data_IF_771303643898
#
_entry.id   IF_771303643898
#
_cell.length_a   1.000
_cell.length_b   1.000
_cell.length_c   1.000
_cell.angle_alpha   90.00
_cell.angle_beta   90.00
_cell.angle_gamma   90.00
#
_symmetry.space_group_name_H-M   'P 1'
#
loop_
_entity.id
_entity.type
_entity.pdbx_description
1 polymer ?
#
# COMPACT_ATOMS: atom_id res chain seq x y z
N UNK A 1 21.33 0.63 -9.50
CA UNK A 1 19.90 0.37 -9.25
C UNK A 1 20.69 0.33 -7.54
N UNK A 2 19.70 1.11 -6.84
CA UNK A 2 20.08 1.28 -5.11
C UNK A 2 19.39 0.29 -4.55
N UNK A 3 18.03 -0.32 -4.84
CA UNK A 3 17.21 -1.43 -4.47
C UNK A 3 17.57 -2.14 -5.63
N UNK A 4 17.19 -3.83 -4.93
CA UNK A 4 16.46 -4.51 -5.58
C UNK A 4 15.05 -5.04 -5.48
N UNK A 5 13.76 -5.13 -6.34
CA UNK A 5 12.79 -5.03 -5.62
C UNK A 5 12.04 -6.19 -6.72
N UNK A 6 11.07 -7.13 -6.21
CA UNK A 6 10.02 -7.70 -6.63
C UNK A 6 9.08 -7.79 -6.30
N UNK A 7 7.76 -7.53 -7.00
CA UNK A 7 6.32 -7.35 -6.74
C UNK A 7 5.77 -8.96 -7.00
N UNK A 8 4.63 -8.80 -6.49
CA UNK A 8 3.37 -9.87 -7.22
C UNK A 8 2.12 -9.60 -6.57
N UNK A 9 1.43 -9.63 -7.72
CA UNK A 9 -0.36 -9.83 -7.15
C UNK A 9 -0.35 -10.95 -6.47
N UNK A 10 -1.44 -10.97 -5.14
CA UNK A 10 -1.65 -11.92 -4.75
C UNK A 10 -3.39 -12.60 -5.45
N UNK A 11 -3.60 -13.89 -5.48
CA UNK A 11 -5.30 -14.42 -5.21
C UNK A 11 -5.86 -13.92 -4.54
N UNK A 12 -5.45 -14.12 -3.02
CA UNK A 12 -5.96 -13.02 -2.33
C UNK A 12 -6.51 -11.90 -1.66
N UNK A 13 -8.34 -11.92 -2.07
CA UNK A 13 -9.03 -10.78 -1.95
C UNK A 13 -8.51 -9.96 -1.36
N UNK A 14 -8.07 -9.59 0.19
CA UNK A 14 -7.91 -8.99 0.79
C UNK A 14 -6.30 -8.67 0.64
N UNK A 15 -5.78 -8.98 -0.17
CA UNK A 15 -4.08 -8.24 -0.67
C UNK A 15 -4.17 -7.88 -1.83
N UNK A 16 -4.00 -6.49 -1.84
CA UNK A 16 -3.76 -5.48 -2.80
C UNK A 16 -2.10 -6.02 -3.81
N UNK A 17 -1.04 -5.99 -2.73
CA UNK A 17 -0.01 -5.98 -3.13
C UNK A 17 1.00 -6.97 -2.54
N UNK A 18 1.91 -7.90 -3.08
CA UNK A 18 3.15 -8.36 -2.39
C UNK A 18 4.34 -7.73 -2.72
N UNK A 19 5.09 -7.07 -1.62
CA UNK A 19 6.44 -6.59 -2.29
C UNK A 19 7.70 -7.08 -1.38
N UNK A 20 8.78 -7.39 -1.85
CA UNK A 20 9.97 -7.89 -1.49
C UNK A 20 11.07 -6.95 -2.09
N UNK A 21 11.55 -6.42 -1.18
CA UNK A 21 13.35 -5.65 -1.40
C UNK A 21 14.62 -5.81 -0.69
N UNK A 22 15.86 -5.70 -1.54
CA UNK A 22 16.76 -6.01 -1.45
C UNK A 22 17.55 -4.53 -1.64
N UNK A 23 18.09 -3.80 -0.39
CA UNK A 23 18.89 -2.65 -0.09
C UNK A 23 20.52 -3.11 -0.60
N UNK A 24 21.16 -1.95 -1.61
CA UNK A 24 22.47 -2.07 -2.30
C UNK A 24 23.45 -1.96 -2.02
N UNK A 25 22.91 -0.44 -1.29
CA UNK A 25 23.88 0.87 -1.12
C UNK A 25 22.91 1.16 0.41
N UNK A 26 23.27 2.35 0.88
CA UNK A 26 22.37 2.88 1.63
C UNK A 26 21.53 4.25 1.08
N UNK A 27 20.79 4.88 1.22
CA UNK A 27 19.44 5.49 0.47
C UNK A 27 18.65 6.14 1.55
N UNK A 28 17.49 6.75 0.54
CA UNK A 28 16.77 7.07 1.14
C UNK A 28 15.74 7.01 -0.52
N UNK A 29 13.98 6.60 0.29
CA UNK A 29 13.03 6.00 -0.65
C UNK A 29 11.83 6.73 0.02
N UNK A 30 11.25 7.30 -1.34
CA UNK A 30 9.80 8.20 -0.70
C UNK A 30 8.83 6.77 -1.54
N UNK A 31 8.04 6.61 0.65
CA UNK A 31 6.75 6.21 0.18
C UNK A 31 5.43 7.49 -0.14
N UNK A 32 5.25 6.57 -1.85
CA UNK A 32 4.14 7.59 -1.66
C UNK A 32 2.80 7.00 -1.59
N UNK A 33 1.96 7.96 -1.53
CA UNK A 33 0.40 7.09 -1.57
C UNK A 33 0.07 6.38 -2.21
N UNK A 34 -0.51 5.05 -2.04
CA UNK A 34 -0.92 3.68 -3.09
C UNK A 34 -2.41 3.83 -2.36
N UNK A 35 -2.77 3.92 -1.40
CA UNK A 35 -4.10 3.19 -1.27
C UNK A 35 -4.38 2.14 -0.35
N UNK A 36 -3.13 2.14 -0.18
CA UNK A 36 -3.15 0.86 0.75
C UNK A 36 -2.31 0.73 2.38
N UNK A 37 -2.81 0.47 3.19
CA UNK A 37 -2.18 0.52 4.39
C UNK A 37 -1.51 -0.86 4.30
N UNK A 38 -0.21 -1.29 5.35
CA UNK A 38 0.84 -2.00 5.39
C UNK A 38 1.32 -3.06 6.43
N UNK A 39 1.29 -4.60 6.52
CA UNK A 39 2.05 -4.99 7.47
C UNK A 39 3.51 -5.27 6.82
N UNK A 40 4.88 -4.45 7.54
CA UNK A 40 5.80 -4.40 6.88
C UNK A 40 6.71 -5.47 7.93
N UNK A 41 7.76 -6.49 7.22
CA UNK A 41 8.85 -7.15 8.13
C UNK A 41 9.87 -6.57 7.56
N UNK A 42 10.68 -5.74 8.40
CA UNK A 42 12.13 -5.51 7.75
C UNK A 42 13.24 -5.95 8.52
N UNK A 43 14.47 -6.26 7.29
CA UNK A 43 15.25 -7.22 8.04
C UNK A 43 16.61 -6.39 8.00
N UNK A 44 17.20 -5.97 8.68
CA UNK A 44 18.27 -5.99 9.07
C UNK A 44 19.47 -6.55 8.40
N UNK A 45 21.06 -6.33 8.15
CA UNK A 45 21.72 -7.20 7.32
C UNK A 45 22.76 -8.46 8.45
N UNK A 46 22.74 -8.40 9.56
CA UNK A 46 22.42 -8.59 10.88
C UNK A 46 21.34 -9.85 10.91
N UNK A 47 20.41 -9.90 10.19
CA UNK A 47 19.19 -10.64 9.87
C UNK A 47 18.49 -10.43 10.97
N UNK A 48 18.30 -9.21 12.42
CA UNK A 48 17.40 -8.88 13.55
C UNK A 48 15.86 -8.30 12.03
N UNK A 49 15.02 -8.66 13.08
CA UNK A 49 13.65 -8.34 12.43
C UNK A 49 13.08 -7.42 12.93
N UNK A 50 12.71 -6.42 12.65
CA UNK A 50 11.08 -5.53 12.97
C UNK A 50 10.12 -5.88 12.43
N UNK A 51 8.67 -5.67 13.05
CA UNK A 51 7.48 -6.13 12.37
C UNK A 51 6.59 -4.74 12.60
N UNK A 52 6.53 -4.50 11.36
CA UNK A 52 5.79 -2.98 11.96
C UNK A 52 4.00 -2.51 10.68
N UNK A 53 3.20 -2.39 11.82
CA UNK A 53 2.07 -1.11 10.33
C UNK A 53 2.27 -0.36 10.41
N UNK A 54 1.73 -0.08 8.93
CA UNK A 54 2.59 1.41 8.24
C UNK A 54 0.60 1.86 8.39
N UNK A 55 -0.04 2.94 8.09
CA UNK A 55 -0.93 3.76 7.83
C UNK A 55 -0.94 3.86 6.26
N UNK A 56 -1.95 4.39 5.59
CA UNK A 56 -2.53 4.96 4.09
C UNK A 56 -1.54 5.96 4.13
N UNK A 57 -0.63 6.23 3.20
CA UNK A 57 -0.18 7.54 3.39
C UNK A 57 -0.69 8.49 2.82
N UNK A 58 -0.95 9.91 3.29
CA UNK A 58 -1.72 10.86 2.76
C UNK A 58 -0.80 12.14 1.49
N UNK A 59 0.43 11.58 1.42
CA UNK A 59 1.30 12.59 1.17
C UNK A 59 2.60 11.61 0.91
N UNK A 60 3.79 12.41 0.53
CA UNK A 60 4.81 11.31 0.32
C UNK A 60 5.82 11.51 1.49
N UNK A 61 6.41 10.42 1.84
CA UNK A 61 7.06 10.10 3.07
C UNK A 61 8.69 9.84 3.01
N UNK A 62 9.53 10.28 3.39
CA UNK A 62 11.14 9.53 2.92
C UNK A 62 11.29 8.80 4.28
N UNK A 63 12.05 7.78 3.63
CA UNK A 63 12.19 6.31 4.23
C UNK A 63 13.62 6.12 4.08
N UNK A 64 14.38 6.11 5.43
CA UNK A 64 15.53 5.20 5.48
C UNK A 64 16.07 4.01 5.21
N UNK A 65 17.00 3.59 4.63
CA UNK A 65 17.15 2.37 4.35
C UNK A 65 18.73 2.10 4.24
N UNK A 66 19.26 1.46 4.45
CA UNK A 66 20.85 0.78 4.68
C UNK A 66 21.37 -0.59 4.22
N UNK A 67 22.18 -0.12 3.54
CA UNK A 67 22.97 -1.69 2.58
C UNK A 67 22.66 -2.95 3.29
N UNK A 68 22.36 -3.73 2.23
CA UNK A 68 22.33 -5.13 3.10
C UNK A 68 20.46 -5.15 3.89
N UNK A 69 20.05 -4.17 4.16
CA UNK A 69 18.19 -4.13 4.56
C UNK A 69 17.57 -4.90 3.51
N UNK A 70 16.62 -5.54 3.84
CA UNK A 70 15.53 -6.50 3.14
C UNK A 70 14.53 -6.40 3.85
N UNK A 71 13.09 -6.39 2.95
CA UNK A 71 11.50 -6.38 3.70
C UNK A 71 10.88 -6.85 2.76
N UNK A 72 9.63 -7.65 3.90
CA UNK A 72 8.73 -8.07 3.02
C UNK A 72 7.55 -7.26 3.36
N UNK A 73 6.71 -6.65 2.29
CA UNK A 73 5.60 -5.81 2.16
C UNK A 73 4.59 -6.58 2.22
N UNK A 74 3.25 -6.61 3.08
CA UNK A 74 2.30 -7.37 2.48
C UNK A 74 1.03 -5.96 2.57
N UNK A 75 0.43 -5.28 1.53
CA UNK A 75 0.05 -4.09 1.80
C UNK A 75 -1.54 -4.84 1.40
N UNK A 76 -2.31 -4.35 2.03
CA UNK A 76 -4.02 -5.01 2.24
C UNK A 76 -5.15 -3.88 1.21
N UNK A 77 -5.92 -5.00 0.88
CA UNK A 77 -6.95 -4.19 0.14
C UNK A 77 -7.61 -2.67 0.65
N UNK A 78 -8.22 -2.13 -0.24
CA UNK A 78 -8.80 -0.21 0.85
C UNK A 78 -10.09 -1.51 1.60
N UNK A 79 -10.35 -2.16 1.06
CA UNK A 79 -12.02 -2.74 2.10
C UNK A 79 -11.05 -3.46 3.40
N UNK A 80 -10.26 -3.70 3.53
CA UNK A 80 -9.56 -4.22 4.91
C UNK A 80 -9.51 -3.80 6.13
N UNK A 81 -9.38 -3.80 7.20
CA UNK A 81 -8.87 -2.82 8.27
C UNK A 81 -8.61 -3.86 9.31
N UNK A 82 -8.09 -3.17 10.33
CA UNK A 82 -8.06 -3.96 11.71
C UNK A 82 -9.43 -3.51 12.57
N UNK A 83 -10.34 -4.71 13.28
CA UNK A 83 -11.31 -4.06 13.82
C UNK A 83 -10.98 -3.75 15.12
N UNK A 84 -10.08 -4.10 15.69
CA UNK A 84 -9.37 -3.44 16.95
C UNK A 84 -8.75 -2.02 17.01
N UNK A 85 -8.44 -1.50 16.26
CA UNK A 85 -8.42 0.14 15.55
C UNK A 85 -9.31 1.08 15.92
N UNK A 86 -9.10 1.76 16.79
CA UNK A 86 -10.18 3.08 17.03
C UNK A 86 -10.14 3.91 15.67
N UNK A 87 -9.46 3.93 14.92
CA UNK A 87 -9.62 4.69 13.68
C UNK A 87 -8.72 3.97 12.19
N UNK A 88 -8.82 4.53 11.39
CA UNK A 88 -7.90 4.11 10.43
C UNK A 88 -6.77 4.59 10.09
N UNK A 89 -5.59 3.67 9.80
CA UNK A 89 -4.34 3.99 10.23
C UNK A 89 -4.26 4.60 8.31
N UNK A 90 -4.05 5.94 8.45
CA UNK A 90 -3.51 7.18 7.98
C UNK A 90 -1.91 7.98 8.17
N UNK A 91 -1.51 8.61 7.38
CA UNK A 91 -0.59 9.25 7.73
C UNK A 91 0.49 8.40 7.99
N UNK A 92 2.11 9.09 8.69
CA UNK A 92 3.69 8.27 8.75
C UNK A 92 3.28 8.06 9.97
N UNK A 93 2.19 7.87 11.03
CA UNK A 93 2.51 6.88 12.41
C UNK A 93 3.13 5.20 11.66
N UNK A 94 3.64 5.03 12.88
CA UNK A 94 4.04 3.03 12.70
C UNK A 94 2.94 2.43 13.88
N UNK A 95 2.91 1.79 13.87
CA UNK A 95 2.59 0.79 14.87
C UNK A 95 3.87 -0.67 15.01
N UNK A 96 4.67 -0.33 15.87
CA UNK A 96 5.83 -1.38 16.44
C UNK A 96 5.09 -2.64 16.82
N UNK A 97 5.43 -4.05 16.10
CA UNK A 97 4.68 -5.38 17.08
C UNK A 97 5.73 -6.05 17.45
N UNK A 98 5.39 -6.79 18.63
CA UNK A 98 6.84 -7.15 18.88
C UNK A 98 7.14 -8.04 18.61
N UNK A 99 8.58 -8.51 18.03
CA UNK A 99 8.93 -9.63 17.80
C UNK A 99 9.63 -10.85 18.60
N UNK A 100 9.55 -12.32 18.53
CA UNK A 100 9.71 -13.16 19.57
C UNK A 100 10.30 -14.24 18.54
N UNK A 101 11.88 -14.51 18.41
CA UNK A 101 12.25 -15.90 17.66
C UNK A 101 11.48 -15.54 16.69
N UNK A 102 10.82 -16.72 15.56
CA UNK A 102 10.63 -16.89 14.06
C UNK A 102 8.58 -16.11 14.43
N UNK A 103 8.39 -15.63 15.20
CA UNK A 103 6.76 -15.27 15.34
C UNK A 103 6.84 -13.53 15.59
N UNK A 104 5.83 -12.53 15.29
CA UNK A 104 5.56 -11.67 15.74
C UNK A 104 3.93 -12.11 16.76
N UNK A 105 3.75 -10.79 17.59
CA UNK A 105 2.74 -10.40 18.00
C UNK A 105 1.79 -9.21 17.94
N UNK A 106 0.60 -10.11 17.22
CA UNK A 106 -0.58 -9.06 17.00
C UNK A 106 -1.75 -8.95 18.18
N UNK A 107 -2.23 -8.28 18.40
CA UNK A 107 -3.44 -7.90 19.38
C UNK A 107 -3.46 -9.55 20.61
N UNK A 108 -2.56 -10.11 20.85
CA UNK A 108 -2.36 -10.63 21.75
C UNK A 108 -2.43 -12.34 21.08
N UNK A 109 -1.98 -12.35 19.92
CA UNK A 109 -2.24 -13.64 18.98
C UNK A 109 -0.74 -13.56 18.59
N UNK A 110 -0.18 -14.60 18.72
CA UNK A 110 1.10 -15.19 17.83
C UNK A 110 1.44 -15.71 16.67
N UNK A 111 1.90 -14.80 15.71
CA UNK A 111 1.99 -14.95 14.03
C UNK A 111 2.91 -15.36 13.65
N UNK A 112 3.15 -16.12 12.39
CA UNK A 112 4.46 -16.61 11.59
C UNK A 112 5.10 -15.38 10.96
N UNK A 113 6.58 -14.68 11.28
CA UNK A 113 7.33 -13.69 10.49
C UNK A 113 6.99 -13.58 8.93
N UNK A 114 6.41 -12.58 8.19
CA UNK A 114 6.02 -12.45 7.09
C UNK A 114 6.77 -12.89 6.22
N UNK A 115 7.07 -13.67 5.06
CA UNK A 115 8.07 -14.23 3.56
C UNK A 115 7.19 -13.80 2.80
N UNK A 116 8.29 -13.54 1.57
CA UNK A 116 7.27 -13.24 0.05
C UNK A 116 6.66 -14.58 -0.03
N UNK A 117 6.96 -15.59 0.49
CA UNK A 117 5.90 -16.82 0.45
C UNK A 117 4.98 -17.56 0.97
N UNK A 118 4.75 -16.74 2.31
CA UNK A 118 4.22 -17.52 3.44
C UNK A 118 2.74 -16.47 3.61
N UNK A 119 2.79 -15.18 2.23
CA UNK A 119 1.57 -13.86 2.66
C UNK A 119 0.07 -14.52 2.82
N UNK A 120 -0.30 -15.34 2.31
CA UNK A 120 -1.25 -15.71 2.09
C UNK A 120 -2.00 -16.58 3.14
N UNK A 121 -1.19 -17.30 3.21
CA UNK A 121 -2.04 -18.68 4.53
C UNK A 121 -1.23 -17.93 5.99
N UNK A 122 -0.48 -16.91 6.11
CA UNK A 122 -0.37 -16.02 6.97
C UNK A 122 -1.51 -14.98 7.64
N UNK A 123 -1.96 -14.30 6.00
CA UNK A 123 -3.36 -13.43 6.08
C UNK A 123 -4.70 -14.26 6.46
N UNK A 124 -4.85 -15.86 5.99
CA UNK A 124 -5.65 -16.61 6.49
C UNK A 124 -5.75 -16.71 8.12
N UNK A 125 -4.48 -16.77 8.74
CA UNK A 125 -4.25 -16.85 10.02
C UNK A 125 -4.73 -15.84 10.38
N UNK A 126 -4.51 -14.85 10.67
CA UNK A 126 -4.96 -13.03 10.54
C UNK A 126 -6.49 -12.90 10.67
N UNK A 127 -7.23 -13.45 9.18
CA UNK A 127 -8.81 -13.29 8.98
C UNK A 127 -9.04 -14.48 10.04
N UNK A 128 -8.78 -15.92 10.28
CA UNK A 128 -9.28 -16.72 11.21
C UNK A 128 -9.15 -16.74 12.93
N UNK A 129 -8.15 -15.67 13.35
CA UNK A 129 -7.87 -14.81 14.51
C UNK A 129 -8.99 -13.82 14.58
N UNK A 130 -9.63 -13.60 13.85
CA UNK A 130 -10.40 -11.85 13.80
C UNK A 130 -9.20 -10.74 13.75
N UNK A 131 -8.51 -11.07 13.45
CA UNK A 131 -7.80 -9.45 13.58
C UNK A 131 -7.82 -8.52 12.40
N UNK A 132 -8.42 -9.18 11.36
CA UNK A 132 -8.95 -8.55 10.19
C UNK A 132 -9.92 -8.84 9.70
N UNK A 133 -10.58 -7.54 9.61
CA UNK A 133 -12.02 -7.55 9.01
C UNK A 133 -12.53 -6.83 7.41
N UNK A 134 -13.31 -7.01 6.97
CA UNK A 134 -13.69 -6.17 5.63
C UNK A 134 -15.03 -5.34 5.71
N UNK A 135 -15.09 -4.26 5.07
CA UNK A 135 -16.00 -4.01 4.46
C UNK A 135 -16.36 -3.95 3.17
N UNK A 136 -17.93 -4.67 2.94
CA UNK A 136 -18.22 -5.17 2.08
C UNK A 136 -18.75 -4.15 1.38
N UNK A 137 -19.31 -2.71 1.44
CA UNK A 137 -19.71 -1.76 0.57
C UNK A 137 -18.44 -0.66 0.05
N UNK A 138 -17.14 -1.06 0.72
CA UNK A 138 -16.14 -0.70 0.45
C UNK A 138 -15.44 -1.67 -0.80
N UNK A 139 -15.44 -2.89 -0.46
CA UNK A 139 -15.30 -3.97 -1.18
C UNK A 139 -15.53 -3.68 -2.97
N UNK A 140 -17.25 -3.69 -2.99
CA UNK A 140 -18.37 -3.20 -4.12
C UNK A 140 -18.10 -1.61 -4.78
N UNK A 141 -17.52 -0.76 -3.90
CA UNK A 141 -17.06 0.29 -3.96
C UNK A 141 -16.41 0.70 -5.76
N UNK A 142 -15.07 -1.08 -5.92
CA UNK A 142 -14.55 -1.09 -6.94
C UNK A 142 -15.35 -1.65 -8.03
N UNK A 143 -16.85 -1.76 -7.95
CA UNK A 143 -17.33 -2.53 -8.54
C UNK A 143 -18.03 -1.55 -9.57
N UNK A 144 -18.78 -2.31 -10.65
CA UNK A 144 -19.65 -1.83 -11.77
C UNK A 144 -20.91 -0.98 -11.38
N UNK A 145 -21.07 -1.42 -9.83
CA UNK A 145 -22.95 -1.10 -9.47
C UNK A 145 -23.04 -1.05 -7.43
N UNK A 146 -22.86 0.11 -7.51
CA UNK A 146 -23.63 0.22 -5.31
C UNK A 146 -24.88 0.03 -5.69
N UNK A 147 -25.73 -1.13 -5.81
CA UNK A 147 -27.02 -1.57 -6.01
C UNK A 147 -27.84 -1.29 -4.88
N UNK A 148 -26.98 -0.49 -3.56
CA UNK A 148 -27.93 -0.88 -2.81
C UNK A 148 -27.72 0.32 -1.94
N UNK A 149 -26.57 0.96 -1.55
CA UNK A 149 -26.17 2.46 -0.95
C UNK A 149 -26.06 3.79 -1.82
N UNK A 150 -26.62 4.81 -0.40
CA UNK A 150 -26.82 5.98 -1.13
C UNK A 150 -25.12 6.56 -1.61
N UNK A 151 -25.33 7.31 -2.17
CA UNK A 151 -23.81 7.62 -2.40
C UNK A 151 -22.73 8.49 -0.95
N UNK A 152 -23.84 9.35 -0.36
CA UNK A 152 -23.43 9.94 0.92
C UNK A 152 -22.84 8.58 1.80
N UNK A 153 -23.58 6.92 1.77
CA UNK A 153 -23.39 6.03 2.53
C UNK A 153 -21.77 5.53 2.36
N UNK A 154 -21.64 5.38 0.93
CA UNK A 154 -20.79 5.02 0.52
C UNK A 154 -19.39 5.97 0.90
N UNK A 155 -19.52 7.13 0.70
CA UNK A 155 -18.20 7.66 1.14
C UNK A 155 -18.02 8.11 2.56
N UNK A 156 -19.23 8.02 3.67
CA UNK A 156 -18.90 7.61 4.88
C UNK A 156 -17.95 6.63 4.97
N UNK A 157 -18.88 5.33 5.06
CA UNK A 157 -17.73 3.85 5.18
C UNK A 157 -16.67 3.74 4.51
N UNK A 158 -16.38 4.47 3.31
CA UNK A 158 -14.97 4.63 2.58
C UNK A 158 -14.29 5.39 3.43
N UNK A 159 -14.70 6.71 4.03
CA UNK A 159 -14.26 7.10 4.93
C UNK A 159 -13.07 6.43 6.27
N UNK A 160 -14.85 6.30 6.84
CA UNK A 160 -14.65 5.08 7.96
C UNK A 160 -13.52 3.75 8.18
N UNK A 161 -13.36 3.13 6.77
CA UNK A 161 -12.04 2.13 6.40
C UNK A 161 -11.16 2.43 6.40
N UNK A 162 -10.82 3.32 5.29
CA UNK A 162 -9.69 3.95 4.73
C UNK A 162 -8.89 4.89 5.16
N UNK A 163 -9.92 5.87 5.90
CA UNK A 163 -9.57 7.14 6.21
C UNK A 163 -9.25 8.62 4.79
N UNK A 164 -9.54 8.10 4.43
CA UNK A 164 -9.83 9.20 3.07
C UNK A 164 -11.20 8.66 2.11
N UNK A 165 -11.41 9.70 1.87
CA UNK A 165 -12.49 9.72 0.73
C UNK A 165 -12.35 8.54 -0.63
N UNK A 166 -13.73 8.14 -1.42
CA UNK A 166 -13.60 7.40 -2.57
C UNK A 166 -13.23 7.91 -3.44
N UNK A 167 -12.97 9.75 -3.86
CA UNK A 167 -12.32 10.28 -4.90
C UNK A 167 -11.11 10.63 -4.28
N UNK A 168 -10.53 10.61 -3.47
CA UNK A 168 -9.28 10.56 -3.15
C UNK A 168 -8.59 9.79 -3.27
N UNK A 169 -8.88 8.20 -3.21
CA UNK A 169 -8.62 7.02 -3.26
C UNK A 169 -8.68 6.84 -5.05
N UNK A 170 -9.72 6.91 -6.07
CA UNK A 170 -9.78 7.26 -7.17
C UNK A 170 -8.53 7.84 -7.92
N UNK A 171 -8.27 9.05 -7.30
CA UNK A 171 -7.19 9.72 -7.58
C UNK A 171 -5.81 9.34 -7.88
N UNK A 172 -5.43 8.66 -6.16
CA UNK A 172 -3.83 8.04 -6.16
C UNK A 172 -4.05 6.42 -7.12
N UNK A 173 -4.93 5.96 -7.37
CA UNK A 173 -4.68 4.82 -8.49
C UNK A 173 -4.74 5.01 -9.38
N UNK A 174 -4.98 6.34 -9.79
CA UNK A 174 -5.55 6.60 -10.81
C UNK A 174 -3.73 6.94 -11.58
N UNK A 175 -3.58 7.90 -10.21
CA UNK A 175 -2.05 8.35 -10.78
C UNK A 175 -0.79 7.27 -10.27
N UNK A 176 -1.09 5.87 -9.51
CA UNK A 176 -0.17 5.27 -9.62
C UNK A 176 -0.47 4.37 -11.09
N UNK A 177 -1.57 4.38 -11.68
CA UNK A 177 -1.47 3.75 -12.77
C UNK A 177 -1.01 4.53 -13.93
N UNK A 178 -1.13 6.02 -14.15
CA UNK A 178 -0.18 6.60 -15.08
C UNK A 178 0.86 6.41 -14.97
N UNK A 179 2.00 6.53 -13.83
CA UNK A 179 2.80 6.09 -13.49
C UNK A 179 3.47 5.00 -14.07
N UNK A 180 2.96 3.67 -13.84
CA UNK A 180 2.84 2.38 -14.21
C UNK A 180 3.34 2.44 -15.73
N UNK A 181 2.33 2.60 -16.48
CA UNK A 181 2.28 3.32 -17.69
C UNK A 181 3.62 3.90 -18.43
N UNK A 182 3.44 5.47 -17.97
CA UNK A 182 4.98 5.91 -18.29
C UNK A 182 5.71 5.33 -17.95
N UNK A 183 6.42 4.80 -17.05
CA UNK A 183 7.59 3.69 -16.66
C UNK A 183 7.47 2.75 -17.64
N UNK A 184 6.48 2.05 -17.96
CA UNK A 184 6.68 1.21 -19.29
C UNK A 184 6.61 1.74 -20.96
N UNK A 185 7.01 2.84 -21.20
CA UNK A 185 7.36 3.75 -21.93
C UNK A 185 6.08 4.11 -22.74
N UNK A 186 5.00 4.16 -22.56
CA UNK A 186 3.55 4.77 -23.52
C UNK A 186 3.87 5.86 -22.99
N UNK A 187 3.07 6.47 -24.30
CA UNK A 187 3.29 8.04 -24.72
C UNK A 187 2.10 9.02 -23.84
N UNK A 188 2.83 10.10 -23.03
CA UNK A 188 2.42 10.44 -21.93
C UNK A 188 0.58 11.12 -22.34
N UNK A 189 0.23 11.65 -23.33
CA UNK A 189 -0.86 12.20 -24.33
C UNK A 189 -2.03 11.07 -24.34
N UNK A 190 -1.70 9.45 -24.96
CA UNK A 190 -2.45 8.73 -24.92
C UNK A 190 -2.87 8.07 -23.26
N UNK A 191 -1.76 7.99 -22.34
CA UNK A 191 -2.22 7.47 -21.04
C UNK A 191 -3.00 8.58 -20.34
N UNK A 192 -2.69 9.34 -20.42
CA UNK A 192 -3.63 10.90 -20.01
C UNK A 192 -5.10 10.45 -20.24
N UNK A 193 -5.59 10.27 -21.25
CA UNK A 193 -6.33 10.43 -22.29
C UNK A 193 -7.58 8.92 -21.64
N UNK A 194 -6.45 7.71 -21.68
CA UNK A 194 -6.95 6.63 -21.52
C UNK A 194 -7.46 6.08 -20.17
N UNK A 195 -6.43 7.38 -18.81
CA UNK A 195 -7.13 7.33 -17.73
C UNK A 195 -7.98 8.73 -17.31
N UNK A 196 -8.48 9.40 -18.04
CA UNK A 196 -9.65 9.79 -18.23
C UNK A 196 -9.21 11.72 -17.36
N UNK A 197 -8.02 11.89 -17.33
CA UNK A 197 -7.27 13.41 -17.50
C UNK A 197 -7.40 14.03 -18.43
N UNK A 198 -8.03 15.51 -18.36
CA UNK A 198 -8.21 16.48 -19.42
C UNK A 198 -7.46 16.66 -19.94
N UNK A 199 -5.98 16.38 -19.86
CA UNK A 199 -4.75 16.51 -20.96
C UNK A 199 -3.71 16.23 -19.91
N UNK A 200 -2.26 16.00 -20.70
CA UNK A 200 -1.48 15.71 -20.14
C UNK A 200 -1.05 16.45 -18.97
N UNK A 201 -0.72 17.88 -19.65
CA UNK A 201 -0.27 18.78 -17.79
C UNK A 201 -1.39 18.86 -17.17
N UNK A 202 -2.50 18.26 -17.02
CA UNK A 202 -3.44 17.73 -15.69
C UNK A 202 -2.55 17.04 -15.16
N UNK A 203 -2.50 15.85 -16.24
CA UNK A 203 -2.12 14.40 -15.06
C UNK A 203 -0.50 14.41 -14.74
N UNK A 204 0.51 14.99 -15.16
CA UNK A 204 1.72 15.52 -14.35
C UNK A 204 1.54 16.33 -13.36
N UNK A 205 0.69 17.10 -13.31
CA UNK A 205 -0.25 17.98 -12.09
C UNK A 205 -0.89 17.66 -11.43
N UNK A 206 -1.23 16.41 -11.28
CA UNK A 206 -1.99 15.45 -10.32
C UNK A 206 -1.28 14.26 -9.75
N UNK A 207 -0.01 13.82 -10.81
CA UNK A 207 1.05 12.80 -10.26
C UNK A 207 1.91 14.01 -9.33
N UNK A 208 2.30 15.14 -10.06
CA UNK A 208 3.34 15.37 -8.60
C UNK A 208 2.53 15.82 -7.23
N UNK A 209 1.34 16.11 -7.42
CA UNK A 209 0.04 16.13 -5.88
C UNK A 209 0.32 15.39 -5.39
N UNK A 210 0.07 14.11 -5.53
CA UNK A 210 -0.11 13.32 -5.37
C UNK A 210 1.26 12.01 -4.53
N UNK A 211 2.54 12.11 -5.46
CA UNK A 211 3.57 11.40 -5.69
C UNK A 211 4.55 12.51 -5.38
N UNK A 212 4.83 13.80 -4.88
CA UNK A 212 5.85 14.88 -4.40
C UNK A 212 6.76 15.00 -5.59
N UNK A 213 6.75 14.08 -6.61
CA UNK A 213 8.04 14.04 -8.04
C UNK A 213 7.02 13.85 -9.11
N UNK A 214 8.05 14.70 -10.03
CA UNK A 214 7.11 14.94 -11.41
C UNK A 214 7.41 12.92 -12.02
N UNK A 215 6.87 12.91 -12.96
CA UNK A 215 7.33 11.64 -13.73
C UNK A 215 8.67 10.97 -14.68
N UNK A 216 9.13 12.27 -14.08
CA UNK A 216 10.72 12.43 -15.22
C UNK A 216 11.67 11.61 -13.99
N UNK A 217 10.98 11.79 -12.55
CA UNK A 217 12.21 11.60 -11.16
C UNK A 217 11.49 10.67 -10.71
N UNK A 218 10.70 9.83 -10.94
CA UNK A 218 9.72 8.46 -10.22
C UNK A 218 10.65 7.04 -10.35
N UNK A 219 11.66 7.44 -10.95
CA UNK A 219 12.81 6.15 -10.62
C UNK A 219 13.05 5.78 -9.10
N UNK A 220 12.77 6.81 -8.18
CA UNK A 220 12.84 6.78 -6.73
C UNK A 220 11.61 6.39 -6.10
N UNK A 221 10.74 6.28 -6.70
CA UNK A 221 9.25 5.55 -6.39
C UNK A 221 9.50 4.36 -6.86
N UNK A 222 9.43 3.22 -5.74
CA UNK A 222 9.68 1.54 -5.73
C UNK A 222 8.17 1.03 -5.70
N UNK A 223 7.14 1.76 -5.28
CA UNK A 223 5.85 0.71 -4.62
C UNK A 223 4.95 1.68 -6.07
N UNK A 224 4.83 0.95 -7.27
CA UNK A 224 4.17 1.21 -8.21
C UNK A 224 3.72 0.36 -9.25
#
# INVERSE_FOLDING_TARGET
MVQKHTSRRSSHPWIDTVWQTVCLSDGLYSATPDGSWDLIRSIAPDGQSLVFLSGQATEPVEVPYRDGESSVVISFAAHVYLPRDKAPRVGPEIRMLPVRDATFQLDGVDLPLPTFENVEPLVDTMIAAGLLASNDLVARAFGETPKAASPRSVQQHFKQTTGITQKSFQMIRRAQEAVRRLKAGEAPAGVAVDLGYADQPHMIKSIKKIMGALPSNLETVHKI
#
